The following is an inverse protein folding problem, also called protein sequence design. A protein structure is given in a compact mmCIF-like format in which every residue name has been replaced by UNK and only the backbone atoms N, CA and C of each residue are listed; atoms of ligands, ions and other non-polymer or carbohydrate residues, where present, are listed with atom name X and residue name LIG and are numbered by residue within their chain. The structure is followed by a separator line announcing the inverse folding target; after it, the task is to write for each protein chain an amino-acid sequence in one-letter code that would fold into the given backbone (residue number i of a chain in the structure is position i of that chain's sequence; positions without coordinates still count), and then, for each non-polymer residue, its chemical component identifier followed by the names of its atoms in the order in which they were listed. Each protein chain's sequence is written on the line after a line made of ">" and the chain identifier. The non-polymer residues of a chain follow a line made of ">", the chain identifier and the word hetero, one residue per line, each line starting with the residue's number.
data_IF_376533066654
#
_entry.id   IF_376533066654
#
_cell.length_a   1.000
_cell.length_b   1.000
_cell.length_c   1.000
_cell.angle_alpha   90.00
_cell.angle_beta   90.00
_cell.angle_gamma   90.00
#
_symmetry.space_group_name_H-M   'P 1'
#
loop_
_entity.id
_entity.type
_entity.pdbx_description
1 polymer ?
#
# COMPACT_ATOMS: atom_id res chain seq x y z
N UNK A 1 6.61 -15.09 -11.49
CA UNK A 1 8.00 -15.05 -11.63
C UNK A 1 8.56 -14.57 -9.88
N UNK A 2 9.36 -15.69 -9.68
CA UNK A 2 9.71 -15.96 -8.44
C UNK A 2 11.10 -15.56 -8.50
N UNK A 3 12.26 -14.68 -7.42
CA UNK A 3 13.18 -14.19 -7.43
C UNK A 3 13.62 -15.23 -6.09
N UNK A 4 15.05 -15.55 -6.04
CA UNK A 4 15.30 -16.04 -4.89
C UNK A 4 16.06 -15.15 -3.86
N UNK A 5 16.25 -14.45 -2.67
CA UNK A 5 16.67 -13.66 -2.24
C UNK A 5 18.05 -12.87 -2.61
N UNK A 6 19.28 -13.89 -3.07
CA UNK A 6 20.35 -13.86 -3.45
C UNK A 6 20.34 -13.25 -5.42
N UNK A 7 19.45 -13.49 -5.60
CA UNK A 7 18.98 -12.73 -7.55
C UNK A 7 18.66 -11.68 -6.60
N UNK A 8 17.25 -11.16 -6.31
CA UNK A 8 17.63 -9.70 -6.13
C UNK A 8 18.23 -9.24 -5.51
N UNK A 9 19.59 -9.45 -4.53
CA UNK A 9 20.37 -8.86 -3.86
C UNK A 9 21.72 -8.60 -5.36
N UNK A 10 21.86 -9.11 -5.88
CA UNK A 10 22.30 -9.33 -7.36
C UNK A 10 22.26 -8.50 -8.16
N UNK A 11 21.23 -8.27 -8.33
CA UNK A 11 20.96 -7.62 -9.74
C UNK A 11 20.13 -6.62 -9.69
N UNK A 12 20.35 -4.92 -9.97
CA UNK A 12 19.85 -4.18 -9.75
C UNK A 12 19.22 -3.23 -10.36
N UNK A 13 18.90 -4.39 -12.03
CA UNK A 13 17.19 -3.84 -12.73
C UNK A 13 16.42 -4.89 -12.21
N UNK A 14 16.01 -5.98 -11.46
CA UNK A 14 15.88 -6.77 -11.03
C UNK A 14 14.85 -5.96 -9.45
N UNK A 15 16.11 -5.42 -8.46
CA UNK A 15 15.81 -4.73 -7.61
C UNK A 15 15.08 -3.06 -7.99
N UNK A 16 15.12 -2.28 -9.29
CA UNK A 16 14.45 -1.44 -9.98
C UNK A 16 13.20 -1.92 -10.15
N UNK A 17 13.09 -3.43 -10.73
CA UNK A 17 11.93 -3.85 -11.44
C UNK A 17 10.64 -3.65 -10.19
N UNK A 18 11.02 -4.62 -9.05
CA UNK A 18 10.44 -4.70 -7.70
C UNK A 18 9.94 -3.53 -6.91
N UNK A 19 11.06 -2.39 -6.88
CA UNK A 19 10.78 -1.16 -6.52
C UNK A 19 9.57 -0.57 -7.31
N UNK A 20 9.71 -0.20 -8.56
CA UNK A 20 8.65 0.09 -9.03
C UNK A 20 7.32 -0.29 -9.54
N UNK A 21 6.93 -1.58 -9.28
CA UNK A 21 5.92 -2.29 -9.28
C UNK A 21 4.97 -1.88 -7.87
N UNK A 22 6.08 -1.88 -6.47
CA UNK A 22 5.69 -1.26 -5.82
C UNK A 22 5.25 -0.37 -5.67
N UNK A 23 5.80 0.84 -5.84
CA UNK A 23 5.25 2.03 -6.29
C UNK A 23 4.27 1.94 -6.80
N UNK A 24 4.04 1.54 -7.87
CA UNK A 24 2.88 1.43 -8.92
C UNK A 24 1.69 0.42 -7.97
N UNK A 25 2.25 -0.19 -7.06
CA UNK A 25 0.61 -0.65 -6.34
C UNK A 25 0.37 0.49 -5.33
N UNK A 26 1.02 0.76 -4.71
CA UNK A 26 0.96 1.72 -3.58
C UNK A 26 0.29 3.26 -4.09
N UNK A 27 0.45 3.49 -5.58
CA UNK A 27 -0.15 4.83 -6.34
C UNK A 27 -1.75 4.34 -6.31
N UNK A 28 -2.38 2.95 -7.11
CA UNK A 28 -3.11 2.32 -7.25
C UNK A 28 -4.03 2.55 -6.35
N UNK A 29 -3.48 1.79 -4.65
CA UNK A 29 -4.52 1.86 -3.73
C UNK A 29 -4.84 3.44 -3.30
N UNK A 30 -3.75 4.48 -3.38
CA UNK A 30 -4.22 5.71 -3.06
C UNK A 30 -5.24 6.42 -3.83
N UNK A 31 -5.34 5.97 -5.28
CA UNK A 31 -6.14 6.49 -5.91
C UNK A 31 -7.71 5.61 -5.37
N UNK A 32 -7.72 4.53 -5.26
CA UNK A 32 -8.98 3.65 -4.57
C UNK A 32 -9.34 4.50 -3.32
N UNK A 33 -8.61 4.41 -2.27
CA UNK A 33 -9.05 4.96 -1.35
C UNK A 33 -9.13 6.62 -1.48
N UNK A 34 -8.81 7.51 -2.84
CA UNK A 34 -9.48 8.98 -2.67
C UNK A 34 -10.92 8.55 -3.58
N UNK A 35 -11.09 8.06 -4.13
CA UNK A 35 -12.09 7.19 -4.60
C UNK A 35 -13.34 7.10 -4.00
N UNK A 36 -12.86 6.05 -2.98
CA UNK A 36 -13.94 5.64 -1.84
C UNK A 36 -14.09 6.84 -0.77
N UNK A 37 -13.61 7.69 -0.70
CA UNK A 37 -13.28 8.73 0.32
C UNK A 37 -14.63 9.95 -0.53
N UNK A 38 -14.39 10.05 -1.58
CA UNK A 38 -15.34 11.03 -2.64
C UNK A 38 -16.78 10.01 -2.64
N UNK A 39 -16.56 8.95 -2.97
CA UNK A 39 -17.98 8.36 -3.31
C UNK A 39 -18.41 8.43 -2.06
N UNK A 40 -18.32 8.33 -0.36
CA UNK A 40 -18.82 7.88 0.43
C UNK A 40 -18.57 9.75 1.18
N UNK A 41 -18.69 10.94 0.10
CA UNK A 41 -18.85 12.22 0.64
C UNK A 41 -17.62 12.54 1.39
N UNK A 42 -16.71 11.96 1.94
CA UNK A 42 -16.14 11.95 3.22
C UNK A 42 -15.15 13.52 3.53
N UNK A 43 -15.18 14.23 4.15
CA UNK A 43 -13.89 15.52 3.77
C UNK A 43 -12.62 15.42 3.24
N UNK A 44 -12.16 16.36 2.01
CA UNK A 44 -11.32 16.09 1.22
C UNK A 44 -9.92 16.64 2.64
N UNK A 45 -9.25 15.54 2.39
CA UNK A 45 -7.80 15.29 2.41
C UNK A 45 -6.88 15.96 1.60
N UNK A 46 -5.72 16.94 1.97
CA UNK A 46 -4.09 17.07 0.72
C UNK A 46 -3.13 15.72 1.03
N UNK A 47 -3.43 15.34 1.69
CA UNK A 47 -2.23 14.05 2.25
C UNK A 47 -2.81 12.89 1.87
N UNK A 48 -2.27 11.85 1.09
CA UNK A 48 -2.78 10.38 0.94
C UNK A 48 -2.63 9.49 1.93
N UNK A 49 -1.86 9.73 3.10
CA UNK A 49 -1.69 9.62 4.25
C UNK A 49 -2.72 9.46 5.30
N UNK A 50 -3.74 11.08 4.97
CA UNK A 50 -4.77 11.52 5.64
C UNK A 50 -5.86 11.09 5.30
N UNK A 51 -5.75 10.68 3.65
CA UNK A 51 -7.35 9.79 3.57
C UNK A 51 -7.78 8.35 3.94
N UNK A 52 -5.96 7.63 4.77
CA UNK A 52 -6.46 6.15 4.93
C UNK A 52 -6.65 6.51 6.27
N UNK A 53 -6.29 7.38 6.98
CA UNK A 53 -6.61 7.70 8.71
C UNK A 53 -7.78 8.03 8.37
N UNK A 54 -8.41 9.12 7.43
CA UNK A 54 -9.72 9.26 7.61
C UNK A 54 -10.72 8.16 7.08
N UNK A 55 -10.55 7.34 6.48
CA UNK A 55 -11.30 5.89 6.35
C UNK A 55 -11.55 5.17 7.48
N UNK A 56 -10.60 4.92 8.12
CA UNK A 56 -10.30 4.27 9.43
C UNK A 56 -10.98 4.59 10.68
N UNK A 57 -10.87 6.21 10.23
CA UNK A 57 -11.80 7.10 11.51
C UNK A 57 -13.05 6.75 10.98
N UNK A 58 -13.86 6.79 10.05
CA UNK A 58 -14.75 6.49 9.53
C UNK A 58 -15.42 4.99 9.76
N UNK A 59 -14.59 4.09 9.81
CA UNK A 59 -15.18 2.93 10.02
C UNK A 59 -14.98 2.47 8.44
N UNK A 60 -14.35 2.67 7.70
CA UNK A 60 -14.72 1.98 6.06
C UNK A 60 -13.16 0.89 6.05
N UNK A 61 -12.04 1.19 6.85
CA UNK A 61 -11.69 0.02 6.98
C UNK A 61 -11.27 -0.36 8.05
N UNK A 62 -10.48 -1.41 8.41
CA UNK A 62 -10.44 -2.24 9.74
C UNK A 62 -9.15 -0.99 10.75
N UNK A 63 -9.21 -1.20 11.67
CA UNK A 63 -8.02 -0.40 13.09
C UNK A 63 -6.84 -0.70 12.43
N UNK A 64 -6.28 0.13 12.69
CA UNK A 64 -4.92 0.43 12.20
C UNK A 64 -4.34 0.07 10.63
N UNK A 65 -5.27 -0.49 9.67
CA UNK A 65 -5.02 -0.51 7.71
C UNK A 65 -4.80 0.95 7.71
N UNK A 66 -5.60 1.67 8.21
CA UNK A 66 -5.60 3.31 8.13
C UNK A 66 -3.57 4.05 7.82
N UNK A 67 -3.40 3.97 9.54
CA UNK A 67 -1.91 3.60 9.66
C UNK A 67 -0.73 3.23 8.79
N UNK A 68 -1.59 1.86 8.63
CA UNK A 68 0.12 1.23 7.80
C UNK A 68 -0.18 1.70 6.36
N UNK A 69 -1.35 1.84 5.98
CA UNK A 69 -1.51 2.17 4.43
C UNK A 69 -0.43 3.69 4.53
N UNK A 70 -1.20 4.55 5.37
CA UNK A 70 -0.42 5.89 5.47
C UNK A 70 1.14 5.90 5.49
N UNK A 71 1.86 5.37 6.21
CA UNK A 71 2.89 4.74 5.74
C UNK A 71 3.41 3.78 4.59
N UNK A 72 3.18 3.20 4.00
CA UNK A 72 3.10 2.81 2.77
C UNK A 72 3.45 4.14 1.62
N UNK A 73 2.64 5.31 1.88
CA UNK A 73 2.45 6.28 1.52
C UNK A 73 3.88 7.08 1.13
N UNK A 74 4.55 7.20 2.67
CA UNK A 74 5.63 7.30 2.72
C UNK A 74 6.93 6.48 2.11
N UNK A 75 6.96 5.08 2.10
CA UNK A 75 7.24 4.28 1.62
C UNK A 75 8.01 4.78 0.15
N UNK A 76 6.26 4.75 -0.16
CA UNK A 76 6.65 5.18 -1.99
C UNK A 76 7.87 6.17 -2.44
N UNK A 77 8.05 7.14 -1.24
CA UNK A 77 8.90 8.46 -1.90
C UNK A 77 10.46 8.10 -1.52
N UNK A 78 10.36 6.74 -0.28
CA UNK A 78 11.85 6.27 -0.06
C UNK A 78 12.37 5.40 -0.80
N UNK A 79 11.43 4.78 -1.49
CA UNK A 79 11.37 4.01 -3.36
C UNK A 79 12.16 4.89 -4.07
N UNK A 80 11.76 6.40 -4.10
CA UNK A 80 12.25 6.77 -5.57
C UNK A 80 13.55 7.56 -5.09
N UNK A 81 13.58 8.00 -3.78
CA UNK A 81 15.10 8.75 -3.72
C UNK A 81 16.18 8.16 -3.43
N UNK A 82 16.56 6.82 -3.68
CA UNK A 82 17.78 5.62 -3.52
C UNK A 82 18.55 6.28 -2.05
N UNK A 83 18.50 6.67 -0.73
CA UNK A 83 18.98 7.82 -0.18
C UNK A 83 18.91 6.57 1.30
N UNK A 84 18.33 4.73 1.41
CA UNK A 84 18.69 4.21 2.04
C UNK A 84 18.89 2.63 0.95
N UNK A 85 20.15 2.18 1.80
CA UNK A 85 19.75 0.85 1.31
C UNK A 85 18.90 -0.26 1.98
N UNK A 86 17.50 -0.32 0.71
CA UNK A 86 16.31 -0.74 1.36
C UNK A 86 16.91 -2.42 1.82
N UNK A 87 16.36 -2.79 2.77
CA UNK A 87 16.53 -4.28 2.90
C UNK A 87 15.57 -4.82 2.26
N UNK A 88 15.60 -5.57 1.21
CA UNK A 88 14.71 -6.15 0.19
C UNK A 88 14.16 -7.54 1.08
N UNK A 89 14.73 -8.10 1.58
CA UNK A 89 14.60 -9.25 2.59
C UNK A 89 13.17 -8.69 3.72
N UNK A 90 13.29 -7.95 4.43
CA UNK A 90 12.37 -7.07 5.38
C UNK A 90 10.93 -6.22 4.25
N UNK A 91 11.66 -5.72 3.06
CA UNK A 91 10.54 -4.80 2.44
C UNK A 91 9.39 -5.72 1.78
N UNK A 92 9.92 -6.83 1.13
CA UNK A 92 9.53 -7.76 0.20
C UNK A 92 9.40 -9.59 0.61
N UNK A 93 10.46 -9.66 1.53
CA UNK A 93 10.44 -10.98 2.19
C UNK A 93 9.19 -11.55 2.93
N UNK A 94 8.59 -12.44 2.79
CA UNK A 94 8.01 -13.77 3.73
C UNK A 94 6.35 -13.51 3.94
N UNK A 95 5.50 -13.72 5.20
CA UNK A 95 4.76 -13.63 6.02
C UNK A 95 4.78 -12.58 6.67
N UNK A 96 5.75 -11.96 6.93
CA UNK A 96 6.36 -11.12 8.42
C UNK A 96 5.61 -10.00 8.45
N UNK A 97 4.90 -9.56 9.90
CA UNK A 97 4.17 -8.67 10.00
C UNK A 97 5.17 -7.20 9.53
N UNK A 98 4.43 -6.41 8.56
CA UNK A 98 4.89 -5.40 8.33
C UNK A 98 5.77 -4.92 7.08
N UNK A 99 5.71 -6.36 6.08
CA UNK A 99 5.31 -6.41 4.85
C UNK A 99 4.51 -5.67 3.84
N UNK A 100 4.85 -5.00 3.33
CA UNK A 100 4.54 -3.79 2.55
C UNK A 100 2.88 -4.84 1.70
N UNK A 101 3.84 -5.78 0.90
CA UNK A 101 3.11 -6.59 0.20
C UNK A 101 1.96 -7.17 0.84
N UNK A 102 1.75 -7.51 1.71
CA UNK A 102 0.86 -8.12 3.13
C UNK A 102 -0.03 -7.46 3.24
N UNK A 103 0.19 -5.90 3.49
CA UNK A 103 -0.49 -4.95 3.94
C UNK A 103 -1.18 -4.36 2.52
N UNK A 104 -0.87 -4.01 1.60
CA UNK A 104 -2.08 -3.85 0.41
C UNK A 104 -2.62 -4.96 0.24
N UNK A 105 -2.68 -5.97 -0.18
CA UNK A 105 -3.23 -7.81 -0.61
C UNK A 105 -4.30 -7.16 1.07
N UNK A 106 -3.85 -6.98 2.05
CA UNK A 106 -5.12 -6.78 3.25
C UNK A 106 -6.41 -5.61 2.66
N UNK A 107 -5.42 -4.53 2.17
CA UNK A 107 -6.39 -3.39 2.32
C UNK A 107 -7.29 -3.61 0.75
N UNK A 108 -6.73 -4.39 -0.24
CA UNK A 108 -7.38 -4.59 -1.58
C UNK A 108 -8.96 -5.21 -0.98
N UNK A 109 -8.21 -6.57 -0.05
CA UNK A 109 -9.72 -7.59 0.55
C UNK A 109 -10.64 -6.73 0.98
N UNK A 110 -10.37 -6.06 1.41
CA UNK A 110 -10.91 -4.76 2.32
C UNK A 110 -12.14 -3.90 1.27
N UNK A 111 -11.25 -3.45 0.94
CA UNK A 111 -12.21 -2.65 -0.39
C UNK A 111 -13.03 -3.53 -1.18
N UNK A 112 -12.45 -4.55 -1.59
CA UNK A 112 -13.89 -5.86 -2.24
C UNK A 112 -15.14 -6.00 -1.39
N UNK A 113 -14.53 -6.51 -0.03
CA UNK A 113 -15.56 -6.65 0.99
C UNK A 113 -16.32 -5.31 0.52
N UNK A 114 -15.77 -4.17 1.00
CA UNK A 114 -17.14 -3.11 0.73
C UNK A 114 -17.91 -2.80 -0.23
N UNK A 115 -17.10 -2.93 -1.13
CA UNK A 115 -17.80 -2.81 -2.69
C UNK A 115 -19.13 -3.74 -2.83
N UNK A 116 -18.61 -4.82 -2.50
CA UNK A 116 -19.46 -5.94 -2.36
C UNK A 116 -21.30 -5.83 -1.45
N UNK A 117 -21.00 -5.31 -0.39
CA UNK A 117 -21.51 -4.88 -0.01
C UNK A 117 -22.86 -3.95 0.02
N UNK A 118 -21.98 -2.54 -0.84
CA UNK A 118 -22.46 -1.81 -1.71
C UNK A 118 -23.20 -2.25 -2.82
N UNK A 119 -22.88 -3.24 -3.79
CA UNK A 119 -23.42 -3.55 -4.78
C UNK A 119 -24.96 -4.53 -4.63
N UNK A 120 -24.81 -4.79 -3.41
CA UNK A 120 -26.19 -5.73 -3.13
C UNK A 120 -27.42 -5.04 -2.72
N UNK A 121 -27.28 -3.76 -3.11
CA UNK A 121 -28.62 -2.38 -2.35
C UNK A 121 -29.00 -2.41 -3.61
#
# INVERSE_FOLDING_TARGET
>A
MEFDPSEILSDEDIQDMIDRRMQLAIEAAIDVAVMLAAAMQLPRKDEAADVFRLLEKEAVISKGMGEKMAKATGFRNVLVHEYMDIDYKKAYGGEEKGNKITDLKRFCAEVVGILEKEGKN
#
